data_IF_807804365885
#
_entry.id   IF_807804365885
#
_cell.length_a   1.000
_cell.length_b   1.000
_cell.length_c   1.000
_cell.angle_alpha   90.00
_cell.angle_beta   90.00
_cell.angle_gamma   90.00
#
_symmetry.space_group_name_H-M   'P 1'
#
loop_
_entity.id
_entity.type
_entity.pdbx_description
1 polymer ?
#
# COMPACT_ATOMS: atom_id res chain seq x y z
N UNK A 1 2.52 24.84 -6.98
CA UNK A 1 2.13 24.47 -5.71
C UNK A 1 2.23 23.21 -5.46
N UNK A 2 3.39 22.79 -4.54
CA UNK A 2 3.94 21.30 -3.91
C UNK A 2 2.99 21.29 -2.93
N UNK A 3 1.70 20.83 -3.40
CA UNK A 3 1.00 20.02 -2.45
C UNK A 3 1.41 18.88 -2.90
N UNK A 4 1.52 17.70 -1.84
CA UNK A 4 1.60 16.63 -2.13
C UNK A 4 2.79 15.62 -2.20
N UNK A 5 4.31 15.87 -1.95
CA UNK A 5 5.18 15.00 -1.51
C UNK A 5 5.44 15.01 0.03
N UNK A 6 4.76 14.60 0.72
CA UNK A 6 4.58 14.12 1.95
C UNK A 6 5.72 13.20 2.09
N UNK A 7 6.69 13.36 2.97
CA UNK A 7 7.85 11.86 3.20
C UNK A 7 6.89 10.67 3.73
N UNK A 8 7.24 9.52 3.14
CA UNK A 8 5.86 8.56 3.68
C UNK A 8 6.54 8.61 5.17
N UNK A 9 7.59 9.04 5.72
CA UNK A 9 7.70 9.43 7.15
C UNK A 9 6.36 9.90 7.83
N UNK A 10 6.56 10.79 7.23
CA UNK A 10 5.17 11.87 7.57
C UNK A 10 3.75 11.40 7.61
N UNK A 11 3.29 10.51 6.17
CA UNK A 11 2.17 9.56 6.24
C UNK A 11 2.61 8.56 7.55
N UNK A 12 3.37 8.08 7.70
CA UNK A 12 3.45 6.99 8.61
C UNK A 12 3.02 7.50 10.24
N UNK A 13 3.49 9.01 10.51
CA UNK A 13 3.49 9.86 11.56
C UNK A 13 1.89 9.98 11.53
N UNK A 14 1.62 10.43 10.97
CA UNK A 14 0.41 10.86 10.22
C UNK A 14 -1.09 9.60 10.95
N UNK A 15 -0.32 8.42 10.27
CA UNK A 15 -1.24 7.11 10.74
C UNK A 15 -0.66 6.89 12.01
N UNK A 16 0.10 7.19 12.71
CA UNK A 16 0.71 6.59 14.33
C UNK A 16 -0.65 7.43 15.07
N UNK A 17 -0.57 8.64 14.57
CA UNK A 17 -1.26 9.93 15.20
C UNK A 17 -2.80 10.27 15.05
N UNK A 18 -3.30 9.65 14.24
CA UNK A 18 -4.69 9.18 13.79
C UNK A 18 -5.09 8.09 15.24
N UNK A 19 -6.09 9.16 15.67
CA UNK A 19 -6.31 8.25 16.89
C UNK A 19 -7.23 6.85 16.57
N UNK A 20 -6.52 6.07 15.92
CA UNK A 20 -7.30 4.45 15.97
C UNK A 20 -7.49 4.17 17.08
N UNK A 21 -8.67 4.39 17.77
CA UNK A 21 -8.66 4.67 19.61
C UNK A 21 -8.61 2.92 19.86
N UNK A 22 -8.93 2.21 19.03
CA UNK A 22 -8.90 0.44 19.38
C UNK A 22 -8.00 0.19 19.02
N UNK A 23 -6.09 0.18 19.25
CA UNK A 23 -4.97 -0.26 18.88
C UNK A 23 -5.23 -1.23 18.40
N UNK A 24 -4.52 -1.81 16.64
CA UNK A 24 -4.45 -2.12 15.50
C UNK A 24 -2.48 -2.39 16.15
N UNK A 25 -2.10 -2.97 14.96
CA UNK A 25 -0.74 -3.37 14.37
C UNK A 25 -0.77 -2.80 12.66
N UNK A 26 0.61 -1.86 12.96
CA UNK A 26 0.72 -0.74 11.39
C UNK A 26 2.11 -1.16 11.21
N UNK A 27 2.31 -1.98 9.85
CA UNK A 27 3.89 -2.05 9.47
C UNK A 27 4.01 -1.67 7.92
N UNK A 28 5.64 -1.58 7.60
CA UNK A 28 5.66 -1.43 6.22
C UNK A 28 5.95 -2.87 6.01
N UNK A 29 5.61 -2.85 4.40
CA UNK A 29 5.72 -4.31 3.96
C UNK A 29 6.82 -4.50 2.83
N UNK A 30 6.55 -3.53 2.30
CA UNK A 30 7.12 -3.20 0.71
C UNK A 30 7.26 -1.91 0.02
N UNK A 31 7.84 -1.78 -0.67
CA UNK A 31 8.10 -0.54 -1.56
C UNK A 31 6.67 0.76 -1.65
N UNK A 32 6.59 1.02 -0.01
CA UNK A 32 5.85 1.87 -0.23
C UNK A 32 4.07 1.44 0.34
N UNK A 33 4.36 -0.30 0.44
CA UNK A 33 2.95 -1.32 1.26
C UNK A 33 3.03 -1.17 2.56
N UNK A 34 1.97 -0.20 3.23
CA UNK A 34 1.56 -0.14 4.63
C UNK A 34 0.44 -1.16 4.82
N UNK A 35 1.05 -2.39 5.93
CA UNK A 35 -0.11 -3.11 6.42
C UNK A 35 -0.83 -2.50 7.80
N UNK A 36 -1.98 -2.67 7.85
CA UNK A 36 -3.11 -2.16 8.87
C UNK A 36 -3.90 -3.32 9.25
N UNK A 37 -3.56 -3.88 10.32
CA UNK A 37 -4.58 -5.09 11.15
C UNK A 37 -5.06 -4.26 12.28
N UNK A 38 -6.47 -4.27 12.30
CA UNK A 38 -7.37 -4.03 13.60
C UNK A 38 -7.33 -4.76 14.52
N UNK A 39 -7.57 -4.60 15.48
CA UNK A 39 -8.26 -5.52 16.48
C UNK A 39 -9.55 -6.11 16.32
N UNK A 40 -10.48 -5.79 15.92
CA UNK A 40 -11.51 -6.09 14.96
C UNK A 40 -11.32 -7.62 14.27
N UNK A 41 -9.97 -7.64 13.54
CA UNK A 41 -9.21 -8.87 12.59
C UNK A 41 -9.10 -8.57 11.21
N UNK A 42 -9.78 -6.94 10.95
CA UNK A 42 -9.89 -6.81 10.10
C UNK A 42 -8.50 -6.15 9.15
N UNK A 43 -8.02 -6.45 7.75
CA UNK A 43 -6.87 -5.94 7.26
C UNK A 43 -6.68 -5.49 5.92
N UNK A 44 -6.29 -4.25 6.06
CA UNK A 44 -5.95 -3.21 5.43
C UNK A 44 -4.41 -3.10 4.49
N UNK A 45 -4.26 -2.85 3.23
CA UNK A 45 -3.17 -2.23 2.85
C UNK A 45 -3.35 -1.19 1.81
N UNK A 46 -2.61 -0.09 2.10
CA UNK A 46 -2.39 0.90 1.88
C UNK A 46 -0.96 1.89 1.34
N UNK A 47 -1.22 2.47 0.20
CA UNK A 47 -0.29 2.34 -1.02
C UNK A 47 -0.31 4.17 -1.46
N UNK A 48 0.94 5.03 -0.99
CA UNK A 48 0.45 6.52 -1.16
C UNK A 48 1.49 6.15 -3.04
N UNK A 49 0.24 6.74 -3.74
CA UNK A 49 0.20 6.71 -5.08
C UNK A 49 0.24 8.04 -5.83
N UNK A 50 1.53 8.67 -5.93
CA UNK A 50 1.57 10.31 -6.17
C UNK A 50 1.16 11.37 -5.40
N UNK A 51 0.12 11.99 -5.48
CA UNK A 51 -0.67 12.65 -4.52
C UNK A 51 -1.52 12.02 -3.89
N UNK A 52 -1.89 10.80 -3.87
CA UNK A 52 -3.28 10.32 -3.43
C UNK A 52 -2.71 8.95 -2.54
N UNK A 53 -3.53 8.85 -1.50
CA UNK A 53 -3.67 6.88 -0.45
C UNK A 53 -4.51 6.42 -1.52
N UNK A 54 -4.26 5.00 -2.05
CA UNK A 54 -5.36 4.28 -2.07
C UNK A 54 -5.17 3.13 -0.64
N UNK A 55 -6.38 2.53 -0.52
CA UNK A 55 -6.84 1.65 0.48
C UNK A 55 -7.28 0.87 0.16
N UNK A 56 -6.90 -0.65 0.40
CA UNK A 56 -7.61 -1.87 -0.06
C UNK A 56 -7.70 -2.52 1.02
N UNK A 57 -8.77 -3.34 1.16
CA UNK A 57 -8.86 -4.72 1.80
C UNK A 57 -7.71 -5.40 1.58
N UNK A 58 -7.86 -6.76 2.40
CA UNK A 58 -6.68 -8.18 2.03
C UNK A 58 -7.38 -8.35 0.69
N UNK A 59 -8.58 -9.02 0.28
CA UNK A 59 -9.16 -9.19 -0.98
C UNK A 59 -8.37 -8.56 -2.21
N UNK A 60 -9.01 -7.33 -2.22
CA UNK A 60 -8.21 -6.41 -3.42
C UNK A 60 -6.72 -6.16 -3.28
N UNK A 61 -6.21 -6.33 -2.07
CA UNK A 61 -4.82 -6.34 -1.70
C UNK A 61 -3.87 -7.80 -2.81
N UNK A 62 -4.53 -8.88 -2.58
CA UNK A 62 -3.87 -9.91 -2.93
C UNK A 62 -4.59 -10.24 -4.62
N UNK A 63 -5.13 -9.53 -4.95
CA UNK A 63 -6.08 -9.27 -6.29
C UNK A 63 -4.69 -8.27 -7.20
N UNK A 64 -4.79 -7.35 -6.42
CA UNK A 64 -3.90 -6.12 -7.08
C UNK A 64 -2.49 -6.75 -7.43
N UNK A 65 -2.07 -7.51 -6.39
CA UNK A 65 -0.24 -7.98 -6.31
C UNK A 65 -0.29 -8.87 -7.57
N UNK A 66 -1.73 -9.91 -7.53
CA UNK A 66 -0.80 -10.97 -8.49
C UNK A 66 -1.32 -10.00 -10.28
N UNK A 67 -1.88 -9.56 -10.40
CA UNK A 67 -2.14 -8.80 -11.35
C UNK A 67 -0.84 -7.52 -11.71
N UNK A 68 -0.04 -7.35 -10.48
CA UNK A 68 1.21 -6.72 -11.09
C UNK A 68 2.30 -7.76 -11.21
N UNK A 69 2.02 -8.67 -10.95
CA UNK A 69 3.18 -9.95 -10.83
C UNK A 69 2.77 -10.23 -12.64
N UNK A 70 1.91 -10.63 -12.76
CA UNK A 70 1.06 -10.91 -14.29
C UNK A 70 2.03 -10.15 -15.46
N UNK A 71 1.90 -8.70 -14.87
CA UNK A 71 1.79 -7.61 -15.88
C UNK A 71 3.62 -7.34 -15.77
N UNK A 72 4.09 -7.95 -15.01
CA UNK A 72 5.70 -8.38 -15.04
C UNK A 72 5.93 -9.39 -15.71
N UNK A 73 5.40 -10.06 -15.71
CA UNK A 73 6.07 -11.16 -16.40
C UNK A 73 5.60 -11.47 -17.75
N UNK A 74 4.57 -10.70 -18.27
CA UNK A 74 4.29 -10.25 -19.52
C UNK A 74 5.39 -9.34 -20.39
N UNK A 75 5.54 -8.44 -19.36
CA UNK A 75 6.79 -7.16 -19.94
C UNK A 75 8.29 -8.19 -20.33
N UNK A 76 8.45 -9.22 -19.07
CA UNK A 76 9.50 -9.64 -19.72
C UNK A 76 9.98 -10.93 -20.86
N UNK A 77 8.70 -11.56 -21.13
CA UNK A 77 8.36 -11.94 -22.19
C UNK A 77 8.41 -11.69 -23.15
N UNK A 78 7.30 -10.39 -23.44
CA UNK A 78 7.84 -9.36 -24.41
C UNK A 78 9.14 -8.77 -24.68
N UNK A 79 9.77 -8.74 -23.98
CA UNK A 79 11.40 -8.07 -24.23
C UNK A 79 12.67 -9.09 -24.76
N UNK A 80 12.01 -10.42 -24.07
CA UNK A 80 12.71 -11.28 -24.60
C UNK A 80 12.66 -12.12 -25.92
N UNK A 81 11.07 -11.55 -26.21
CA UNK A 81 10.88 -12.07 -27.81
C UNK A 81 11.31 -10.99 -29.11
N UNK A 82 12.03 -9.96 -28.35
CA UNK A 82 12.89 -8.96 -29.55
C UNK A 82 14.21 -9.68 -29.52
#
# INVERSE_FOLDING_TARGET
MDLLRLPLLVLIDVFKNMNFKEKGTVRRIDNNWIELKRRDGSEFFINPFGPSIRFYNKKAYLKKVREDEEYALARQLGNLRV
#
